data_IF_559710285030
#
_entry.id   IF_559710285030
#
_cell.length_a   1.000
_cell.length_b   1.000
_cell.length_c   1.000
_cell.angle_alpha   90.00
_cell.angle_beta   90.00
_cell.angle_gamma   90.00
#
_symmetry.space_group_name_H-M   'P 1'
#
loop_
_entity.id
_entity.type
_entity.pdbx_description
1 polymer ?
#
# COMPACT_ATOMS: atom_id res chain seq x y z
N UNK A 1 -3.37 23.00 -2.66
CA UNK A 1 -4.76 22.58 -2.80
C UNK A 1 -4.54 21.31 -3.06
N UNK A 2 -5.18 20.17 -2.17
CA UNK A 2 -4.96 19.00 -2.46
C UNK A 2 -6.52 19.30 -3.04
N UNK A 3 -6.02 18.36 -4.82
CA UNK A 3 -7.27 18.11 -5.41
C UNK A 3 -8.31 16.68 -4.73
N UNK A 4 -9.24 17.07 -4.95
CA UNK A 4 -10.12 16.00 -4.14
C UNK A 4 -10.53 15.00 -5.33
N UNK A 5 -10.61 14.05 -5.16
CA UNK A 5 -10.92 12.66 -6.52
C UNK A 5 -12.47 12.16 -5.59
N UNK A 6 -13.35 12.06 -5.72
CA UNK A 6 -14.18 10.61 -5.67
C UNK A 6 -14.54 9.76 -6.60
N UNK A 7 -14.92 8.48 -6.07
CA UNK A 7 -15.50 7.66 -6.37
C UNK A 7 -17.00 6.78 -6.42
N UNK A 8 -17.28 6.45 -7.63
CA UNK A 8 -18.91 5.68 -7.05
C UNK A 8 -18.51 4.78 -7.58
N UNK A 9 -19.47 3.41 -6.82
CA UNK A 9 -18.86 1.75 -6.38
C UNK A 9 -20.17 1.30 -6.99
N UNK A 10 -20.45 0.61 -7.73
CA UNK A 10 -21.65 -0.46 -7.91
C UNK A 10 -21.03 -1.77 -6.97
N UNK A 11 -22.03 -2.73 -6.25
CA UNK A 11 -21.92 -3.82 -5.66
C UNK A 11 -22.99 -4.95 -6.35
N UNK A 12 -22.38 -5.96 -6.59
CA UNK A 12 -23.28 -7.48 -7.19
C UNK A 12 -24.19 -7.66 -5.86
N UNK A 13 -25.10 -8.28 -6.03
CA UNK A 13 -25.95 -9.51 -5.20
C UNK A 13 -25.10 -9.97 -3.70
N UNK A 14 -23.84 -10.67 -4.06
CA UNK A 14 -23.00 -10.97 -3.12
C UNK A 14 -22.42 -10.20 -1.76
N UNK A 15 -22.87 -8.50 -2.32
CA UNK A 15 -21.93 -7.61 -1.71
C UNK A 15 -20.89 -7.10 -2.27
N UNK A 16 -20.16 -7.68 -3.48
CA UNK A 16 -19.19 -7.59 -3.87
C UNK A 16 -19.11 -6.27 -4.85
N UNK A 17 -17.95 -5.63 -4.41
CA UNK A 17 -17.32 -4.41 -5.69
C UNK A 17 -17.55 -5.05 -7.06
N UNK A 18 -18.50 -4.64 -8.39
CA UNK A 18 -18.80 -5.02 -9.64
C UNK A 18 -18.08 -3.86 -9.96
N UNK A 19 -17.98 -2.62 -9.90
CA UNK A 19 -17.08 -1.56 -10.79
C UNK A 19 -17.16 -0.49 -10.10
N UNK A 20 -16.47 0.58 -10.05
CA UNK A 20 -15.68 1.55 -9.94
C UNK A 20 -15.89 2.27 -11.09
N UNK A 21 -15.78 3.79 -10.84
CA UNK A 21 -15.48 5.00 -11.56
C UNK A 21 -14.88 5.93 -10.70
N UNK A 22 -14.30 6.22 -11.47
CA UNK A 22 -13.17 7.82 -11.16
C UNK A 22 -13.37 8.91 -11.23
N UNK A 23 -13.75 10.14 -10.18
CA UNK A 23 -13.86 10.95 -11.04
C UNK A 23 -12.71 12.43 -10.62
N UNK A 24 -12.73 13.27 -11.18
CA UNK A 24 -12.23 14.56 -10.42
C UNK A 24 -13.06 15.67 -9.56
N UNK A 25 -12.84 16.14 -9.00
CA UNK A 25 -13.34 17.13 -8.30
C UNK A 25 -14.50 18.02 -9.09
N UNK A 26 -13.97 18.23 -10.44
CA UNK A 26 -14.87 18.71 -11.17
C UNK A 26 -16.52 17.82 -11.70
N UNK A 27 -16.09 16.58 -11.08
CA UNK A 27 -16.98 15.70 -11.88
C UNK A 27 -16.52 14.46 -13.47
N UNK A 28 -15.73 15.13 -13.84
CA UNK A 28 -15.35 14.56 -14.84
C UNK A 28 -14.50 13.26 -14.52
N UNK A 29 -15.77 12.24 -15.24
CA UNK A 29 -14.77 10.91 -15.20
C UNK A 29 -13.72 10.75 -16.05
N UNK A 30 -12.66 9.85 -15.20
CA UNK A 30 -11.46 9.72 -15.90
C UNK A 30 -11.13 8.49 -15.85
N UNK A 31 -11.53 7.27 -15.57
CA UNK A 31 -11.72 6.02 -15.71
C UNK A 31 -12.44 5.22 -15.03
N UNK A 32 -13.28 4.09 -15.47
CA UNK A 32 -14.11 2.96 -15.08
C UNK A 32 -13.35 1.53 -15.12
N UNK A 33 -13.60 1.09 -14.22
CA UNK A 33 -13.20 -0.21 -13.40
C UNK A 33 -14.12 -1.30 -13.47
N UNK A 34 -14.31 -2.93 -13.80
CA UNK A 34 -14.99 -3.55 -13.65
C UNK A 34 -13.95 -4.99 -12.78
N UNK A 35 -14.88 -5.60 -12.53
CA UNK A 35 -14.37 -6.63 -11.15
C UNK A 35 -15.19 -7.53 -11.27
N UNK A 36 -14.38 -9.30 -12.02
CA UNK A 36 -15.34 -10.35 -12.21
C UNK A 36 -14.61 -11.04 -10.53
N UNK A 37 -15.42 -12.42 -10.39
CA UNK A 37 -14.64 -13.19 -9.11
C UNK A 37 -15.00 -14.53 -10.04
N UNK A 38 -14.16 -15.45 -9.69
CA UNK A 38 -14.36 -16.88 -9.50
C UNK A 38 -15.46 -17.76 -8.62
N UNK A 39 -15.45 -19.41 -8.91
CA UNK A 39 -16.69 -19.86 -7.85
C UNK A 39 -15.78 -19.58 -6.66
N UNK A 40 -14.62 -19.50 -6.07
CA UNK A 40 -14.62 -19.46 -5.10
C UNK A 40 -14.50 -17.68 -4.24
N UNK A 41 -15.15 -16.79 -5.17
CA UNK A 41 -15.34 -15.75 -4.76
C UNK A 41 -13.90 -14.47 -5.14
N UNK A 42 -12.50 -15.21 -5.50
CA UNK A 42 -11.60 -14.46 -5.85
C UNK A 42 -11.81 -13.85 -6.92
N UNK A 43 -11.37 -12.44 -6.55
CA UNK A 43 -11.10 -11.60 -7.76
C UNK A 43 -10.44 -12.39 -9.07
N UNK A 44 -10.87 -12.61 -9.82
CA UNK A 44 -10.57 -13.58 -11.16
C UNK A 44 -10.45 -12.52 -12.16
N UNK A 45 -10.55 -11.23 -12.59
CA UNK A 45 -10.17 -10.26 -13.34
C UNK A 45 -10.56 -8.98 -12.74
N UNK A 46 -9.73 -8.28 -13.44
CA UNK A 46 -10.05 -6.19 -13.39
C UNK A 46 -9.82 -5.75 -14.74
N UNK A 47 -10.86 -5.24 -14.91
CA UNK A 47 -10.64 -4.68 -16.20
C UNK A 47 -10.85 -2.62 -16.57
N UNK A 48 -9.96 -2.12 -16.67
CA UNK A 48 -9.86 -0.97 -16.78
C UNK A 48 -10.34 -0.42 -18.26
N UNK A 49 -10.68 0.84 -18.22
CA UNK A 49 -11.21 1.32 -19.42
C UNK A 49 -11.38 2.79 -19.17
N UNK A 50 -11.21 3.70 -20.48
CA UNK A 50 -11.32 5.00 -20.76
C UNK A 50 -12.69 5.22 -20.18
N UNK A 51 -12.91 6.65 -20.36
CA UNK A 51 -14.67 7.65 -19.91
C UNK A 51 -15.39 6.82 -20.86
N UNK A 52 -14.75 6.68 -22.13
CA UNK A 52 -15.68 6.37 -23.29
C UNK A 52 -16.03 4.74 -23.71
N UNK A 53 -15.38 3.76 -22.52
CA UNK A 53 -15.93 2.46 -22.30
C UNK A 53 -14.90 1.71 -23.42
N UNK A 54 -13.67 2.57 -23.85
CA UNK A 54 -12.42 1.51 -24.56
C UNK A 54 -11.62 0.88 -23.81
N UNK A 55 -11.10 -0.50 -23.65
CA UNK A 55 -10.59 -1.25 -22.60
C UNK A 55 -8.92 -0.87 -22.79
N UNK A 56 -8.19 -0.30 -21.52
CA UNK A 56 -7.26 0.06 -21.87
C UNK A 56 -5.78 -1.02 -20.93
N UNK A 57 -6.48 -2.15 -19.99
CA UNK A 57 -5.60 -2.80 -19.11
C UNK A 57 -6.86 -4.40 -19.06
N UNK A 58 -5.96 -5.32 -18.55
CA UNK A 58 -6.56 -5.78 -18.03
C UNK A 58 -6.04 -6.87 -17.03
N UNK A 59 -6.23 -7.18 -16.26
CA UNK A 59 -5.01 -7.98 -14.74
C UNK A 59 -6.39 -9.25 -15.05
N UNK A 60 -5.67 -10.34 -15.25
CA UNK A 60 -6.07 -11.54 -14.69
C UNK A 60 -5.69 -12.41 -13.06
N UNK A 61 -5.75 -12.71 -12.32
CA UNK A 61 -5.35 -12.95 -11.31
C UNK A 61 -5.66 -14.54 -11.23
N UNK A 62 -4.82 -15.64 -10.76
CA UNK A 62 -4.75 -16.89 -10.98
C UNK A 62 -3.84 -17.15 -8.96
N UNK A 63 -4.82 -18.05 -8.59
CA UNK A 63 -4.77 -18.77 -7.02
C UNK A 63 -4.45 -19.85 -6.94
N UNK A 64 -3.58 -20.58 -5.90
CA UNK A 64 -3.01 -21.83 -5.89
C UNK A 64 -4.43 -22.28 -5.08
N UNK A 65 -4.27 -23.90 -4.69
CA UNK A 65 -5.06 -24.60 -4.16
C UNK A 65 -5.72 -24.33 -2.40
N UNK A 66 -4.88 -23.61 -1.67
CA UNK A 66 -5.46 -22.54 -0.43
C UNK A 66 -5.89 -21.21 -0.61
N UNK A 67 -6.27 -20.76 -1.73
CA UNK A 67 -7.02 -19.60 -2.38
C UNK A 67 -5.95 -18.74 -2.51
N UNK A 68 -4.49 -18.18 -2.29
CA UNK A 68 -3.80 -17.61 -2.17
C UNK A 68 -3.51 -17.09 -3.76
N UNK A 69 -3.23 -15.90 -3.97
CA UNK A 69 -2.64 -15.27 -5.36
C UNK A 69 -1.36 -15.95 -5.60
N UNK A 70 -1.88 -16.39 -6.64
CA UNK A 70 -0.26 -17.09 -6.99
C UNK A 70 0.56 -16.57 -8.35
N UNK A 71 -0.57 -15.87 -9.37
CA UNK A 71 -0.07 -15.06 -10.23
C UNK A 71 -1.16 -14.12 -10.54
N UNK A 72 -0.17 -13.09 -11.47
CA UNK A 72 -1.11 -11.80 -12.14
C UNK A 72 -0.56 -11.99 -13.48
N UNK A 73 -1.57 -11.54 -14.27
CA UNK A 73 -1.02 -11.74 -16.10
C UNK A 73 -1.66 -10.01 -15.84
N UNK A 74 -0.97 -9.04 -16.77
CA UNK A 74 -1.41 -7.47 -17.06
C UNK A 74 -1.48 -7.67 -18.83
N UNK A 75 -2.21 -7.57 -18.92
CA UNK A 75 -2.50 -7.05 -20.45
C UNK A 75 -3.07 -6.13 -20.79
N UNK A 76 -2.58 -5.64 -21.95
CA UNK A 76 -2.87 -4.40 -22.86
C UNK A 76 -4.81 -4.30 -23.27
N UNK A 77 -5.26 -3.45 -24.19
CA UNK A 77 -6.36 -3.02 -24.37
C UNK A 77 -6.72 -3.80 -25.34
N UNK A 78 -5.50 -4.34 -26.15
CA UNK A 78 -5.55 -5.29 -27.47
C UNK A 78 -5.34 -7.20 -26.83
N UNK A 79 -5.64 -7.26 -25.85
CA UNK A 79 -5.62 -8.74 -24.88
C UNK A 79 -3.58 -9.43 -24.70
N UNK A 80 -3.25 -8.91 -25.12
CA UNK A 80 -1.36 -9.01 -25.22
C UNK A 80 -0.54 -8.84 -23.84
N UNK A 81 -0.33 -9.97 -23.73
CA UNK A 81 0.79 -9.60 -22.34
C UNK A 81 1.99 -8.53 -21.96
N UNK A 82 1.83 -7.71 -21.24
CA UNK A 82 2.49 -6.99 -20.95
C UNK A 82 3.42 -7.52 -19.75
N UNK A 83 2.74 -7.46 -19.00
CA UNK A 83 3.79 -8.31 -17.90
C UNK A 83 3.11 -9.63 -16.82
N UNK A 84 4.12 -10.47 -16.09
CA UNK A 84 3.11 -10.98 -14.86
C UNK A 84 4.04 -11.38 -13.98
N UNK A 85 3.41 -10.88 -13.12
CA UNK A 85 3.78 -11.09 -11.29
C UNK A 85 3.64 -12.63 -11.05
N UNK A 86 4.37 -13.06 -9.87
CA UNK A 86 4.69 -14.27 -9.60
C UNK A 86 4.46 -14.08 -8.23
N UNK A 87 4.02 -15.02 -6.97
CA UNK A 87 3.99 -14.67 -6.07
C UNK A 87 4.32 -15.74 -5.44
N UNK A 88 5.54 -16.33 -4.13
CA UNK A 88 5.48 -17.03 -3.17
C UNK A 88 5.12 -16.83 -1.68
N UNK A 89 4.92 -18.29 -1.40
CA UNK A 89 4.48 -18.03 0.13
C UNK A 89 5.60 -19.04 0.81
N UNK A 90 6.12 -18.76 2.49
CA UNK A 90 6.61 -19.85 3.35
C UNK A 90 5.44 -20.98 3.22
N UNK A 91 5.65 -21.65 4.69
CA UNK A 91 5.09 -22.64 5.15
C UNK A 91 3.60 -22.16 5.97
N UNK A 92 3.67 -21.06 6.61
CA UNK A 92 3.07 -20.61 7.33
C UNK A 92 1.59 -19.35 6.52
N UNK A 93 2.44 -19.43 5.21
CA UNK A 93 1.15 -18.79 4.25
C UNK A 93 1.25 -17.35 4.40
N UNK A 94 2.70 -16.67 5.08
CA UNK A 94 3.40 -15.17 4.26
C UNK A 94 3.88 -14.99 3.02
N UNK A 95 3.45 -14.13 2.44
CA UNK A 95 3.88 -13.93 1.22
C UNK A 95 5.55 -13.57 1.45
N UNK A 96 6.40 -14.22 0.69
CA UNK A 96 8.17 -14.05 1.03
C UNK A 96 8.45 -13.56 -0.36
N UNK A 97 8.07 -13.66 -1.89
CA UNK A 97 8.65 -13.29 -2.66
C UNK A 97 7.52 -12.59 -3.68
N UNK A 98 7.70 -11.79 -4.29
CA UNK A 98 7.11 -11.38 -5.48
C UNK A 98 7.99 -10.96 -6.69
N UNK A 99 7.70 -10.94 -8.00
CA UNK A 99 8.76 -11.44 -8.95
C UNK A 99 7.76 -11.10 -10.39
N UNK A 100 7.86 -10.03 -10.71
CA UNK A 100 7.15 -9.62 -12.38
C UNK A 100 8.49 -9.87 -13.45
N UNK A 101 7.56 -10.36 -14.27
CA UNK A 101 8.64 -10.87 -15.83
C UNK A 101 7.84 -10.12 -17.02
N UNK A 102 8.56 -9.27 -17.78
CA UNK A 102 8.18 -8.89 -19.09
C UNK A 102 7.89 -10.25 -20.18
N UNK A 103 7.16 -9.66 -21.43
CA UNK A 103 6.91 -10.77 -22.25
C UNK A 103 7.71 -11.56 -22.74
N UNK A 104 9.45 -11.30 -22.74
CA UNK A 104 10.04 -11.76 -22.67
C UNK A 104 11.11 -12.74 -22.17
N UNK A 105 10.66 -13.06 -20.96
CA UNK A 105 10.83 -13.35 -19.33
C UNK A 105 11.68 -12.56 -18.47
N UNK A 106 12.13 -11.10 -18.92
CA UNK A 106 13.02 -10.69 -18.42
C UNK A 106 12.40 -10.25 -17.36
N UNK A 107 13.06 -10.18 -15.78
CA UNK A 107 12.52 -9.78 -14.74
C UNK A 107 12.53 -8.19 -14.99
N UNK A 108 11.54 -7.41 -14.31
CA UNK A 108 11.05 -6.07 -14.68
C UNK A 108 10.51 -5.60 -13.09
N UNK A 109 10.62 -6.82 -12.30
CA UNK A 109 10.71 -6.23 -10.50
C UNK A 109 10.89 -7.16 -9.69
N UNK A 110 11.92 -7.75 -8.07
CA UNK A 110 11.58 -8.79 -7.56
C UNK A 110 11.98 -7.75 -6.09
N UNK A 111 10.85 -8.35 -5.16
CA UNK A 111 10.71 -7.92 -3.82
C UNK A 111 10.77 -9.26 -3.08
N UNK A 112 11.29 -8.81 -1.70
CA UNK A 112 11.22 -9.96 -0.73
C UNK A 112 10.42 -9.50 0.55
N UNK A 113 10.55 -10.30 1.38
CA UNK A 113 9.17 -9.88 2.32
C UNK A 113 9.83 -10.78 3.55
N UNK A 114 10.14 -9.96 4.64
CA UNK A 114 10.62 -10.77 5.83
C UNK A 114 9.41 -10.59 7.24
N UNK A 115 9.37 -11.95 7.97
CA UNK A 115 8.45 -12.10 8.91
C UNK A 115 9.26 -12.08 10.04
N UNK A 116 8.40 -11.72 11.42
CA UNK A 116 8.94 -12.23 12.83
C UNK A 116 7.93 -13.45 13.11
N UNK A 117 8.18 -14.13 14.28
CA UNK A 117 7.43 -15.25 14.40
C UNK A 117 5.90 -14.90 14.97
N UNK A 118 5.38 -13.97 14.56
CA UNK A 118 4.35 -13.47 15.66
C UNK A 118 3.85 -12.71 13.55
N UNK A 119 4.08 -13.82 12.87
CA UNK A 119 3.49 -13.10 11.10
C UNK A 119 3.51 -11.86 10.93
N UNK A 120 4.49 -10.66 11.45
CA UNK A 120 4.68 -9.38 11.53
C UNK A 120 5.73 -9.08 10.35
N UNK A 121 5.15 -8.66 9.16
CA UNK A 121 6.42 -8.19 8.01
C UNK A 121 7.50 -6.73 8.59
N UNK A 122 8.38 -7.62 9.19
CA UNK A 122 9.69 -7.15 9.95
C UNK A 122 10.43 -6.27 9.08
N UNK A 123 10.57 -6.74 7.66
CA UNK A 123 11.46 -5.94 6.36
C UNK A 123 10.91 -6.14 5.01
N UNK A 124 10.72 -5.34 3.79
CA UNK A 124 10.43 -5.78 3.00
C UNK A 124 11.86 -5.03 1.62
N UNK A 125 12.25 -5.90 1.51
CA UNK A 125 13.57 -5.56 0.46
C UNK A 125 13.23 -5.46 -1.00
N UNK A 126 13.67 -4.48 -1.54
CA UNK A 126 13.70 -4.27 -3.07
C UNK A 126 14.90 -4.82 -3.88
N UNK A 127 14.93 -5.71 -4.40
CA UNK A 127 16.28 -6.71 -5.11
C UNK A 127 16.18 -6.10 -6.61
N UNK A 128 14.63 -5.28 -7.27
CA UNK A 128 14.91 -5.24 -8.85
C UNK A 128 13.81 -4.51 -8.65
N UNK A 129 13.64 -3.19 -9.16
CA UNK A 129 12.57 -2.19 -9.80
C UNK A 129 12.31 -2.00 -11.16
N UNK A 130 11.17 -1.82 -11.82
CA UNK A 130 10.81 -1.38 -12.86
C UNK A 130 11.64 -0.48 -13.33
N UNK A 131 12.28 0.26 -14.67
CA UNK A 131 12.85 1.10 -15.25
C UNK A 131 11.78 2.64 -15.68
N UNK A 132 12.95 3.14 -14.53
CA UNK A 132 11.81 4.58 -14.18
C UNK A 132 11.31 4.75 -12.94
N UNK A 133 11.32 4.06 -11.89
CA UNK A 133 11.10 3.82 -10.88
C UNK A 133 12.08 4.26 -9.88
N UNK A 134 11.31 5.76 -8.75
CA UNK A 134 12.41 6.22 -8.28
C UNK A 134 13.20 5.46 -7.41
N UNK A 135 14.52 4.89 -7.26
CA UNK A 135 15.34 3.85 -6.14
C UNK A 135 14.52 3.56 -4.90
N UNK A 136 14.18 2.96 -4.39
CA UNK A 136 13.49 2.53 -3.48
C UNK A 136 14.36 1.53 -2.72
N UNK A 137 15.56 1.49 -1.61
CA UNK A 137 16.00 0.02 -1.34
C UNK A 137 14.58 -0.80 -0.22
N UNK A 138 15.37 -0.91 0.99
CA UNK A 138 14.80 -1.95 1.67
C UNK A 138 13.24 -1.14 2.88
N UNK A 139 12.45 -1.33 3.16
CA UNK A 139 12.01 -0.70 4.48
C UNK A 139 12.02 -1.86 5.62
N UNK A 140 12.29 -1.49 6.70
CA UNK A 140 12.22 -2.07 8.12
C UNK A 140 11.38 -1.47 8.98
N UNK A 141 10.85 -2.66 9.97
CA UNK A 141 9.31 -2.30 10.70
C UNK A 141 9.65 -2.63 11.86
N UNK A 142 9.60 -2.52 13.10
CA UNK A 142 9.93 -2.95 14.52
C UNK A 142 7.99 -2.60 15.31
N UNK A 143 7.31 -3.84 15.51
CA UNK A 143 6.43 -3.38 16.39
C UNK A 143 6.27 -3.79 18.06
N UNK A 144 5.55 -3.16 18.36
CA UNK A 144 4.87 -3.41 19.79
C UNK A 144 4.03 -4.81 20.10
N UNK A 145 3.89 -5.12 21.45
CA UNK A 145 3.08 -6.37 21.65
C UNK A 145 2.04 -6.22 20.83
N UNK A 146 1.32 -4.91 20.64
CA UNK A 146 -0.18 -5.18 20.17
C UNK A 146 -0.33 -5.12 18.78
N UNK A 147 1.01 -5.21 17.78
CA UNK A 147 1.05 -5.69 16.67
C UNK A 147 1.13 -4.00 15.63
N UNK A 148 1.55 -2.89 16.43
CA UNK A 148 1.24 -1.48 15.96
C UNK A 148 3.22 -1.34 15.48
N UNK A 149 3.13 -0.45 14.66
CA UNK A 149 4.81 -0.31 14.18
C UNK A 149 5.10 1.03 15.35
N UNK A 150 6.23 0.57 15.98
CA UNK A 150 7.20 1.60 16.57
C UNK A 150 8.13 2.00 15.94
N UNK A 151 8.65 1.38 14.73
CA UNK A 151 9.93 1.87 14.34
C UNK A 151 10.10 1.40 12.61
N UNK A 152 10.33 2.54 12.24
CA UNK A 152 10.23 2.45 10.60
C UNK A 152 12.11 2.89 9.56
N UNK A 153 11.98 1.96 9.41
CA UNK A 153 13.40 2.62 8.41
C UNK A 153 13.50 2.43 6.90
N UNK A 154 13.83 3.71 6.16
CA UNK A 154 13.82 3.12 4.79
C UNK A 154 15.23 3.30 3.91
N UNK A 155 16.02 2.50 4.00
CA UNK A 155 17.36 2.29 3.02
C UNK A 155 17.68 2.30 1.54
N UNK A 156 18.52 3.07 1.38
CA UNK A 156 18.80 2.90 -0.17
C UNK A 156 19.03 1.58 -0.75
N UNK A 157 19.13 1.37 -1.81
CA UNK A 157 19.77 0.09 -2.55
C UNK A 157 21.02 -0.05 -2.35
N UNK A 158 21.91 0.50 -1.77
CA UNK A 158 22.91 -0.07 -1.38
C UNK A 158 23.32 -0.28 0.30
N UNK A 159 21.90 -0.19 0.82
CA UNK A 159 21.38 -0.23 2.46
C UNK A 159 22.01 0.67 3.18
N UNK A 160 22.42 1.92 2.71
CA UNK A 160 21.80 3.14 3.53
C UNK A 160 20.90 3.40 4.25
N UNK A 161 21.26 3.80 5.26
CA UNK A 161 19.95 4.36 5.61
C UNK A 161 19.43 6.18 5.63
N UNK A 162 18.39 5.88 4.66
CA UNK A 162 17.44 7.41 4.26
C UNK A 162 16.98 8.19 5.24
N UNK A 163 15.88 7.33 5.95
CA UNK A 163 15.23 8.09 7.33
C UNK A 163 14.42 6.59 7.94
N UNK A 164 14.38 7.64 9.02
CA UNK A 164 13.51 6.56 10.44
C UNK A 164 12.96 7.71 11.03
N UNK A 165 11.81 6.35 11.29
CA UNK A 165 10.89 6.90 12.65
C UNK A 165 10.68 6.39 13.54
N UNK A 166 10.15 6.99 14.88
CA UNK A 166 9.50 5.93 15.51
C UNK A 166 8.45 6.78 16.20
N UNK A 167 7.48 5.42 16.49
CA UNK A 167 6.03 6.27 17.20
C UNK A 167 5.72 5.32 18.31
N UNK A 168 4.82 6.60 19.22
CA UNK A 168 4.64 6.14 20.51
C UNK A 168 3.25 5.93 20.58
N UNK A 169 1.96 5.21 21.30
CA UNK A 169 1.08 5.35 21.15
C UNK A 169 0.73 4.91 23.00
N UNK A 170 -0.90 5.79 23.35
CA UNK A 170 -1.26 5.66 24.76
C UNK A 170 -2.07 4.01 24.57
N UNK A 171 -2.51 4.13 26.21
CA UNK A 171 -3.13 2.35 25.94
C UNK A 171 -4.93 2.44 24.69
N UNK A 172 -5.18 3.64 24.57
CA UNK A 172 -6.08 3.59 23.71
C UNK A 172 -5.85 2.96 21.72
N UNK A 173 -4.39 3.18 21.69
CA UNK A 173 -3.72 2.82 20.68
C UNK A 173 -3.38 3.86 19.38
N UNK A 174 -3.66 5.01 19.96
CA UNK A 174 -3.29 6.48 19.46
C UNK A 174 -2.19 6.94 19.69
N UNK A 175 -1.62 7.07 18.47
CA UNK A 175 -0.11 8.33 18.42
C UNK A 175 0.23 9.63 18.92
N UNK A 176 0.67 9.26 19.80
CA UNK A 176 0.82 10.35 21.29
C UNK A 176 2.45 11.33 20.83
N UNK A 177 3.67 10.31 20.00
CA UNK A 177 4.44 11.05 19.87
C UNK A 177 5.51 10.26 19.45
N UNK A 178 6.27 10.32 18.58
CA UNK A 178 7.44 10.15 17.87
C UNK A 178 8.66 11.04 17.64
N UNK A 179 9.19 10.47 16.77
CA UNK A 179 10.98 10.85 16.14
C UNK A 179 10.94 10.52 14.74
N UNK A 180 11.48 11.67 13.57
CA UNK A 180 12.02 11.82 12.38
C UNK A 180 13.08 11.67 12.00
N UNK A 181 13.56 11.15 11.54
CA UNK A 181 14.87 11.65 11.01
C UNK A 181 15.02 11.42 9.78
N UNK A 182 14.75 13.16 8.66
CA UNK A 182 14.42 12.90 7.30
C UNK A 182 15.81 12.66 6.59
N UNK A 183 15.51 12.21 5.56
CA UNK A 183 16.31 11.92 4.15
C UNK A 183 17.80 12.90 4.18
N UNK A 184 19.00 12.59 4.72
CA UNK A 184 20.06 13.92 4.22
C UNK A 184 20.38 14.55 5.71
N UNK A 185 19.52 14.28 6.36
CA UNK A 185 19.47 14.52 7.86
C UNK A 185 20.12 13.33 9.01
N UNK A 186 21.03 14.37 10.05
CA UNK A 186 21.98 13.32 10.74
C UNK A 186 20.86 13.65 11.99
N UNK A 187 20.26 14.69 12.46
CA UNK A 187 19.55 15.09 13.81
C UNK A 187 18.21 14.55 13.16
N UNK A 188 17.46 13.85 14.30
CA UNK A 188 15.88 13.76 14.86
C UNK A 188 15.30 14.50 15.45
N UNK A 189 14.04 14.64 14.78
CA UNK A 189 13.29 15.89 14.94
C UNK A 189 12.07 15.14 15.80
N UNK A 190 11.55 15.47 16.95
CA UNK A 190 10.59 15.20 17.75
C UNK A 190 9.62 15.73 17.89
N UNK A 191 8.26 14.64 17.63
CA UNK A 191 7.24 15.57 17.65
C UNK A 191 6.20 14.96 18.51
N UNK A 192 5.19 15.10 19.20
CA UNK A 192 3.93 15.24 19.91
C UNK A 192 2.59 15.61 19.17
N UNK A 193 1.65 14.60 19.66
CA UNK A 193 0.00 15.06 19.87
C UNK A 193 -0.60 15.63 20.80
N UNK A 194 -0.74 16.74 20.24
CA UNK A 194 -2.42 16.76 21.47
C UNK A 194 -3.77 16.99 20.87
N UNK A 195 -4.25 16.12 21.48
CA UNK A 195 -5.91 15.87 21.21
C UNK A 195 -7.09 16.81 22.12
N UNK A 196 -8.02 16.74 21.22
CA UNK A 196 -9.31 17.32 21.93
C UNK A 196 -10.38 16.28 21.51
N UNK A 197 -10.93 16.30 23.05
CA UNK A 197 -11.60 14.52 22.56
C UNK A 197 -13.55 15.30 22.93
N UNK A 198 -14.30 14.72 22.12
CA UNK A 198 -15.56 14.59 22.18
C UNK A 198 -16.14 14.29 23.74
N UNK A 199 -16.93 14.10 24.37
CA UNK A 199 -17.55 13.91 25.69
C UNK A 199 -17.73 12.52 26.53
N UNK A 200 -17.45 11.81 24.53
CA UNK A 200 -17.43 9.90 24.82
C UNK A 200 -15.87 9.71 24.74
N UNK A 201 -15.15 11.04 25.13
CA UNK A 201 -13.44 11.17 25.14
C UNK A 201 -12.72 10.33 23.99
N UNK A 202 -13.44 10.40 22.55
CA UNK A 202 -13.03 10.05 21.26
C UNK A 202 -12.31 11.17 20.83
N UNK A 203 -10.55 11.19 20.30
CA UNK A 203 -10.62 12.29 19.55
C UNK A 203 -11.35 13.22 18.43
N UNK A 204 -11.72 14.30 18.19
CA UNK A 204 -12.24 15.15 17.38
C UNK A 204 -11.10 15.88 16.68
N UNK A 205 -10.18 16.59 17.50
CA UNK A 205 -9.56 17.41 16.76
C UNK A 205 -7.92 16.85 17.30
N UNK A 206 -6.74 16.68 16.44
CA UNK A 206 -5.86 15.74 16.26
C UNK A 206 -4.23 17.25 15.91
N UNK A 207 -3.32 17.14 16.59
CA UNK A 207 -2.83 18.86 16.40
C UNK A 207 -1.12 18.16 16.62
N UNK A 208 -0.25 18.08 15.53
CA UNK A 208 0.99 17.30 15.62
C UNK A 208 1.83 18.83 15.72
N UNK A 209 3.10 18.90 16.65
CA UNK A 209 3.48 19.88 17.36
C UNK A 209 5.09 19.23 17.03
N UNK A 210 6.12 20.20 16.94
CA UNK A 210 7.04 20.27 16.53
C UNK A 210 8.02 21.53 17.11
N UNK A 211 8.89 21.00 18.38
CA UNK A 211 9.19 22.08 19.01
C UNK A 211 8.44 23.28 20.07
N UNK A 212 7.55 22.70 20.34
CA UNK A 212 5.67 23.24 20.67
C UNK A 212 5.47 24.51 19.48
N UNK A 213 5.83 24.27 18.10
CA UNK A 213 5.28 24.57 17.19
C UNK A 213 4.11 23.47 16.23
N UNK A 214 2.53 24.38 16.20
CA UNK A 214 1.77 23.18 15.57
C UNK A 214 2.29 23.32 14.00
N UNK A 215 2.49 22.13 13.36
CA UNK A 215 2.55 21.82 11.96
C UNK A 215 1.70 20.88 10.95
N UNK A 216 0.61 20.23 11.99
CA UNK A 216 -0.09 19.51 11.37
C UNK A 216 -1.37 19.63 11.83
N UNK A 217 -2.90 19.94 11.71
CA UNK A 217 -3.95 20.01 12.05
C UNK A 217 -4.80 18.85 11.69
N UNK A 218 -5.51 17.81 12.41
CA UNK A 218 -6.54 16.71 11.84
C UNK A 218 -8.06 17.33 12.47
N UNK A 219 -8.90 17.15 11.86
CA UNK A 219 -10.15 16.99 12.50
C UNK A 219 -10.90 15.75 11.76
N UNK A 220 -11.74 14.95 12.73
CA UNK A 220 -12.39 13.93 12.44
C UNK A 220 -13.67 13.81 12.47
#
# INVERSE_FOLDING_TARGET
EKKGQFFVYEFGENGRKVKEERFTEAGVCREKIQYEYDENGNLSKESHYTPAGVLTVNKNYGYDKEGRLKHCSILDGKGEIMQRDVYRYDIEGNMVQEVGYLTNGTKCSEFRYIYDSYGQQIERKVLLQPEGSDPVGSVRRGYNFQGRVVFEEYLSPDGTSQSQHTYRYNIKGELVSGTERPEGQTEEVKYVYKFHNDNQGNWKIRIKYIDDVPVVYEER
#
